data_IF_105800869828
#
_entry.id   IF_105800869828
#
_cell.length_a   1.000
_cell.length_b   1.000
_cell.length_c   1.000
_cell.angle_alpha   90.00
_cell.angle_beta   90.00
_cell.angle_gamma   90.00
#
_symmetry.space_group_name_H-M   'P 1'
#
loop_
_entity.id
_entity.type
_entity.pdbx_description
1 polymer ?
#
# COMPACT_ATOMS: atom_id res chain seq x y z
N UNK A 1 -20.61 6.05 -12.70
CA UNK A 1 -20.45 5.52 -11.35
C UNK A 1 -19.93 4.39 -11.91
N UNK A 2 -18.81 3.56 -11.75
CA UNK A 2 -18.02 2.16 -12.00
C UNK A 2 -18.79 1.46 -11.10
N UNK A 3 -18.84 0.40 -11.59
CA UNK A 3 -19.30 -0.75 -10.77
C UNK A 3 -18.64 -1.18 -9.57
N UNK A 4 -19.36 -1.56 -8.54
CA UNK A 4 -18.43 -1.49 -7.06
C UNK A 4 -18.26 -3.28 -6.78
N UNK A 5 -17.02 -3.50 -7.33
CA UNK A 5 -16.93 -5.21 -6.42
C UNK A 5 -17.72 -5.89 -5.67
N UNK A 6 -18.04 -7.04 -5.79
CA UNK A 6 -18.95 -7.72 -4.90
C UNK A 6 -17.96 -8.01 -3.46
N UNK A 7 -18.65 -8.12 -2.37
CA UNK A 7 -17.94 -8.65 -0.86
C UNK A 7 -17.10 -7.53 -0.46
N UNK A 8 -17.27 -6.50 -0.89
CA UNK A 8 -16.57 -4.76 -0.31
C UNK A 8 -17.42 -4.67 0.73
N UNK A 9 -16.68 -4.27 1.84
CA UNK A 9 -17.44 -3.72 3.09
C UNK A 9 -17.99 -2.42 2.90
N UNK A 10 -18.43 -1.25 3.76
CA UNK A 10 -18.82 -0.57 3.50
C UNK A 10 -17.71 1.17 2.94
N UNK A 11 -16.49 0.76 4.00
CA UNK A 11 -15.03 1.66 3.92
C UNK A 11 -14.32 1.38 2.69
N UNK A 12 -14.21 0.18 1.96
CA UNK A 12 -13.81 -0.86 0.74
C UNK A 12 -14.45 -0.09 -0.55
N UNK A 13 -16.30 0.09 0.20
CA UNK A 13 -16.99 0.25 -1.14
C UNK A 13 -16.83 2.15 -1.39
N UNK A 14 -16.85 2.71 -0.64
CA UNK A 14 -16.67 4.36 -0.37
C UNK A 14 -15.09 4.54 -1.08
N UNK A 15 -14.46 3.75 -0.62
CA UNK A 15 -12.98 3.92 -1.32
C UNK A 15 -12.89 3.92 -2.84
N UNK A 16 -13.41 2.91 -3.26
CA UNK A 16 -13.73 2.28 -4.35
C UNK A 16 -14.06 3.26 -5.39
N UNK A 17 -15.69 3.66 -5.01
CA UNK A 17 -16.08 4.68 -5.77
C UNK A 17 -15.46 5.92 -5.76
N UNK A 18 -15.13 6.37 -4.79
CA UNK A 18 -14.24 7.56 -4.79
C UNK A 18 -13.31 7.69 -5.76
N UNK A 19 -12.12 6.63 -5.82
CA UNK A 19 -11.08 6.85 -7.07
C UNK A 19 -11.56 6.14 -7.87
N UNK A 20 -12.07 4.93 -8.71
CA UNK A 20 -12.74 4.66 -9.35
C UNK A 20 -13.84 5.33 -10.17
N UNK A 21 -14.52 6.52 -9.96
CA UNK A 21 -15.06 7.37 -10.15
C UNK A 21 -14.75 8.64 -11.13
N UNK A 22 -13.73 9.26 -10.19
CA UNK A 22 -12.72 10.31 -10.34
C UNK A 22 -11.60 9.85 -11.41
N UNK A 23 -10.73 8.88 -11.45
CA UNK A 23 -9.82 8.32 -12.38
C UNK A 23 -9.70 7.13 -13.19
N UNK A 24 -9.49 7.24 -14.83
CA UNK A 24 -9.55 6.33 -15.57
C UNK A 24 -8.03 5.58 -14.91
N UNK A 25 -8.80 3.99 -14.91
CA UNK A 25 -7.79 3.06 -13.91
C UNK A 25 -7.95 2.06 -15.09
N UNK A 26 -6.31 1.82 -16.15
CA UNK A 26 -5.68 0.43 -16.55
C UNK A 26 -6.29 -0.98 -15.72
N UNK A 27 -6.30 -2.13 -16.08
CA UNK A 27 -6.29 -2.87 -15.43
C UNK A 27 -5.56 -3.70 -14.02
N UNK A 28 -4.49 -3.80 -14.36
CA UNK A 28 -3.35 -3.75 -13.24
C UNK A 28 -3.72 -2.15 -11.65
N UNK A 29 -3.98 -1.03 -12.30
CA UNK A 29 -4.43 -0.22 -10.89
C UNK A 29 -5.99 -0.57 -10.86
N UNK A 30 -6.98 -0.80 -11.34
CA UNK A 30 -8.42 -1.66 -10.98
C UNK A 30 -8.07 -3.13 -9.83
N UNK A 31 -7.04 -4.03 -10.34
CA UNK A 31 -7.01 -4.87 -9.34
C UNK A 31 -5.68 -4.47 -8.03
N UNK A 32 -4.74 -3.21 -8.34
CA UNK A 32 -4.96 -2.57 -6.87
C UNK A 32 -5.28 -1.81 -6.50
N UNK A 33 -6.30 -1.35 -6.40
CA UNK A 33 -7.32 -0.77 -6.31
C UNK A 33 -8.38 -1.84 -5.02
N UNK A 34 -8.73 -2.58 -5.99
CA UNK A 34 -9.11 -3.71 -5.33
C UNK A 34 -8.82 -4.19 -4.13
N UNK A 35 -7.33 -4.57 -3.69
CA UNK A 35 -6.59 -5.23 -2.83
C UNK A 35 -6.39 -3.81 -2.02
N UNK A 36 -6.30 -2.44 -1.95
CA UNK A 36 -6.14 -1.70 -0.95
C UNK A 36 -7.61 -1.06 -0.54
N UNK A 37 -9.17 -1.53 -1.33
CA UNK A 37 -10.13 -1.87 -1.13
C UNK A 37 -10.49 -3.00 0.47
N UNK A 38 -10.35 -3.82 0.36
CA UNK A 38 -10.03 -4.85 1.21
C UNK A 38 -9.15 -4.98 2.12
N UNK A 39 -8.05 -4.16 2.13
CA UNK A 39 -7.05 -3.67 3.05
C UNK A 39 -7.75 -2.90 4.17
N UNK A 40 -8.73 -1.64 3.20
CA UNK A 40 -9.26 -0.33 4.45
C UNK A 40 -10.51 -1.56 4.53
N UNK A 41 -11.26 -2.26 4.73
CA UNK A 41 -12.23 -3.26 5.23
C UNK A 41 -11.90 -4.04 6.32
N UNK A 42 -10.70 -4.79 6.10
CA UNK A 42 -10.04 -5.09 7.35
C UNK A 42 -9.21 -4.38 8.13
N UNK A 43 -9.26 -2.80 7.78
CA UNK A 43 -8.60 -1.60 9.03
C UNK A 43 -10.28 -1.83 9.96
N UNK A 44 -11.18 -1.67 9.41
CA UNK A 44 -12.26 -1.23 9.60
C UNK A 44 -12.64 -2.46 11.07
N UNK A 45 -12.54 -3.36 10.63
CA UNK A 45 -13.03 -4.80 11.03
C UNK A 45 -11.69 -4.19 12.75
N UNK A 46 -10.60 -4.15 12.60
CA UNK A 46 -9.05 -4.08 13.14
C UNK A 46 -9.87 -2.75 14.21
N UNK A 47 -10.19 -1.73 13.51
CA UNK A 47 -10.20 -0.60 14.38
C UNK A 47 -11.58 -1.03 15.12
N UNK A 48 -13.13 -1.45 14.82
CA UNK A 48 -13.47 -1.74 15.80
C UNK A 48 -13.10 -3.02 16.66
N UNK A 49 -12.56 -3.69 16.40
CA UNK A 49 -11.64 -4.82 17.26
C UNK A 49 -11.18 -4.23 18.39
N UNK A 50 -10.15 -2.98 18.08
CA UNK A 50 -9.40 -1.90 18.91
C UNK A 50 -10.09 -1.23 20.11
N UNK A 51 -11.29 -0.66 19.20
CA UNK A 51 -12.25 0.05 20.66
C UNK A 51 -12.83 -0.50 21.17
N UNK A 52 -13.26 -1.76 21.09
CA UNK A 52 -13.80 -2.52 21.57
C UNK A 52 -15.34 -2.27 21.02
N UNK A 53 -15.96 -1.63 19.97
CA UNK A 53 -17.23 -1.62 19.39
C UNK A 53 -17.69 -2.32 18.96
N UNK A 54 -17.51 -3.56 18.95
CA UNK A 54 -17.33 -5.58 18.61
C UNK A 54 -18.59 -5.73 19.15
N UNK A 55 -19.83 -6.53 19.29
CA UNK A 55 -20.52 -7.12 19.52
C UNK A 55 -19.99 -8.42 20.06
N UNK A 56 -18.90 -8.89 19.32
CA UNK A 56 -18.34 -10.36 19.74
C UNK A 56 -16.91 -10.19 19.53
N UNK A 57 -15.82 -9.87 20.70
CA UNK A 57 -14.31 -10.24 20.19
C UNK A 57 -14.48 -11.53 20.10
N UNK A 58 -14.55 -12.71 20.32
CA UNK A 58 -14.21 -14.00 19.75
C UNK A 58 -15.61 -14.81 20.11
N UNK A 59 -15.93 -15.74 19.45
CA UNK A 59 -17.18 -16.64 19.74
C UNK A 59 -16.26 -17.90 19.88
N UNK A 60 -16.14 -18.67 21.02
CA UNK A 60 -15.65 -19.72 21.41
C UNK A 60 -16.64 -21.03 21.15
N UNK A 61 -16.47 -21.28 20.20
CA UNK A 61 -17.71 -22.63 19.56
C UNK A 61 -17.22 -24.27 19.95
N UNK A 62 -17.58 -24.51 21.14
CA UNK A 62 -17.34 -25.85 22.00
C UNK A 62 -17.42 -27.21 21.01
N UNK A 63 -16.47 -28.22 21.17
CA UNK A 63 -16.62 -29.70 21.24
C UNK A 63 -16.66 -30.38 22.58
N UNK A 64 -16.13 -30.06 23.68
CA UNK A 64 -15.16 -31.19 24.75
C UNK A 64 -15.31 -29.84 25.89
N UNK A 65 -16.47 -30.43 27.05
CA UNK A 65 -16.44 -30.23 28.00
C UNK A 65 -15.49 -29.88 29.32
N UNK A 66 -14.72 -28.37 28.89
CA UNK A 66 -13.51 -28.33 29.82
C UNK A 66 -13.68 -26.76 30.24
N UNK A 67 -13.31 -26.67 31.67
CA UNK A 67 -14.26 -25.34 32.55
C UNK A 67 -13.36 -24.13 32.22
N UNK A 68 -12.32 -23.87 32.05
CA UNK A 68 -11.91 -22.56 31.53
C UNK A 68 -11.24 -22.16 30.26
N UNK A 69 -11.27 -21.42 29.91
CA UNK A 69 -10.79 -20.42 28.36
C UNK A 69 -9.93 -18.98 28.42
N UNK A 70 -9.14 -19.01 27.88
CA UNK A 70 -8.16 -17.49 28.12
C UNK A 70 -8.27 -17.80 26.54
N UNK A 71 -9.32 -16.16 26.21
CA UNK A 71 -8.82 -15.64 24.80
C UNK A 71 -8.05 -14.71 24.91
N UNK A 72 -7.39 -14.64 24.05
CA UNK A 72 -5.78 -13.69 23.86
C UNK A 72 -6.04 -12.97 22.74
N UNK A 73 -5.97 -12.17 22.59
CA UNK A 73 -6.30 -11.08 21.39
C UNK A 73 -4.76 -9.95 21.40
N UNK A 74 -3.43 -10.16 21.31
CA UNK A 74 -2.43 -9.83 21.58
C UNK A 74 -1.39 -9.33 20.25
N UNK A 75 -2.10 -9.41 18.99
CA UNK A 75 -1.50 -8.85 17.88
C UNK A 75 -2.44 -8.29 16.94
N UNK A 76 -3.80 -7.94 17.61
CA UNK A 76 -4.54 -6.54 16.66
C UNK A 76 -3.91 -6.12 16.28
N UNK A 77 -3.70 -4.86 17.28
CA UNK A 77 -2.71 -3.55 17.00
C UNK A 77 -1.63 -3.64 16.07
N UNK A 78 -0.96 -4.83 15.95
CA UNK A 78 0.09 -5.16 15.36
C UNK A 78 -0.37 -5.41 13.61
N UNK A 79 -1.35 -6.22 13.60
CA UNK A 79 -1.89 -6.36 12.42
C UNK A 79 -2.64 -5.53 11.67
N UNK A 80 -3.00 -4.63 12.45
CA UNK A 80 -3.86 -3.19 11.66
C UNK A 80 -2.15 -2.34 11.55
N UNK A 81 -1.44 -2.22 11.93
CA UNK A 81 -0.29 -1.39 11.93
C UNK A 81 0.38 -2.13 10.21
N UNK A 82 0.63 -3.10 10.58
CA UNK A 82 0.58 -4.25 9.01
C UNK A 82 0.08 -3.79 8.00
N UNK A 83 -1.29 -3.94 8.18
CA UNK A 83 -2.46 -3.39 7.01
C UNK A 83 -2.37 -2.02 6.45
N UNK A 84 -2.36 -1.35 7.68
CA UNK A 84 -2.23 -0.27 7.11
C UNK A 84 -0.99 0.47 6.36
N UNK A 85 0.00 -0.43 6.58
CA UNK A 85 1.36 0.14 5.78
C UNK A 85 1.36 -0.56 4.27
N UNK A 86 0.44 -1.72 4.30
CA UNK A 86 0.45 -2.63 2.87
C UNK A 86 -0.79 -1.31 1.94
N UNK A 87 -1.68 -1.21 2.75
CA UNK A 87 -2.85 -0.05 2.42
C UNK A 87 -2.34 1.12 1.76
N UNK A 88 -1.16 1.18 2.11
CA UNK A 88 -0.54 2.79 2.17
C UNK A 88 0.13 2.45 0.78
N UNK A 89 0.86 1.13 0.87
CA UNK A 89 1.82 0.71 -0.11
C UNK A 89 1.13 0.48 -1.66
N UNK A 90 -0.14 0.00 -1.48
CA UNK A 90 -1.02 -0.07 -2.26
C UNK A 90 -1.74 1.33 -2.74
N UNK A 91 -2.13 1.86 -2.31
CA UNK A 91 -2.24 3.69 -2.41
C UNK A 91 -1.11 4.01 -3.31
N UNK A 92 -0.26 4.26 -2.92
CA UNK A 92 1.50 4.75 -3.71
C UNK A 92 1.48 4.43 -4.93
N UNK A 93 1.59 2.82 -4.79
CA UNK A 93 1.33 2.65 -5.88
C UNK A 93 0.42 2.42 -7.26
N UNK A 94 -0.99 3.18 -7.33
CA UNK A 94 -1.77 3.39 -7.97
C UNK A 94 -1.33 4.44 -9.36
N UNK A 95 -0.71 5.42 -8.43
CA UNK A 95 0.39 6.52 -8.92
C UNK A 95 -0.47 7.61 -9.57
N UNK A 96 -1.77 7.63 -9.23
CA UNK A 96 -2.63 8.94 -9.75
C UNK A 96 -2.14 10.31 -9.79
N UNK A 97 -2.85 10.46 -10.71
CA UNK A 97 -2.18 12.03 -11.03
C UNK A 97 -2.49 12.96 -9.88
N UNK A 98 -1.53 14.15 -10.08
CA UNK A 98 -2.30 15.02 -8.63
C UNK A 98 -2.89 16.36 -10.05
N UNK A 99 -4.12 16.39 -8.38
CA UNK A 99 -4.87 16.47 -8.75
C UNK A 99 -5.24 18.29 -9.44
N UNK A 100 -3.56 18.79 -9.22
CA UNK A 100 -3.88 20.47 -9.17
C UNK A 100 -2.60 20.38 -10.93
N UNK A 101 -1.52 19.39 -10.82
CA UNK A 101 -0.93 19.27 -11.53
C UNK A 101 -1.10 18.37 -12.85
N UNK A 102 -1.78 17.63 -12.15
CA UNK A 102 -2.19 16.80 -13.37
C UNK A 102 -1.00 15.65 -13.95
N UNK A 103 0.07 15.90 -12.69
CA UNK A 103 1.37 15.33 -13.34
C UNK A 103 1.26 13.88 -12.06
N UNK A 104 1.84 12.48 -12.99
CA UNK A 104 1.76 11.07 -12.41
C UNK A 104 3.17 11.03 -11.12
N UNK A 105 3.24 10.72 -10.06
CA UNK A 105 4.52 10.62 -9.29
C UNK A 105 5.42 10.07 -10.41
N UNK A 106 6.86 9.60 -9.67
CA UNK A 106 7.47 8.70 -10.73
C UNK A 106 7.49 7.79 -10.11
N UNK A 107 7.19 6.78 -11.31
CA UNK A 107 7.90 5.32 -11.26
C UNK A 107 9.07 4.48 -10.93
N UNK A 108 9.53 4.51 -9.57
CA UNK A 108 10.46 3.80 -9.00
C UNK A 108 10.53 2.26 -8.76
N UNK A 109 10.53 1.68 -10.09
CA UNK A 109 10.57 0.22 -10.18
C UNK A 109 11.75 -0.26 -8.82
N UNK A 110 11.55 -1.80 -9.28
CA UNK A 110 12.80 -2.53 -8.37
C UNK A 110 13.93 -2.10 -9.64
N UNK A 111 15.20 -1.88 -8.33
CA UNK A 111 16.09 -1.28 -9.25
C UNK A 111 16.86 -2.33 -9.69
N UNK A 112 17.20 -2.38 -11.40
CA UNK A 112 16.90 -3.68 -11.94
C UNK A 112 18.79 -3.78 -11.66
N UNK A 113 19.33 -4.92 -11.89
CA UNK A 113 20.74 -5.53 -11.34
C UNK A 113 21.35 -4.20 -12.27
N UNK A 114 22.21 -3.43 -11.53
CA UNK A 114 23.38 -2.68 -12.11
C UNK A 114 24.63 -3.40 -12.79
N UNK A 115 24.14 -3.38 -13.92
CA UNK A 115 25.45 -3.95 -14.88
C UNK A 115 27.00 -3.89 -13.91
N UNK A 116 27.27 -4.79 -13.74
CA UNK A 116 28.76 -4.41 -13.09
C UNK A 116 29.39 -3.52 -13.77
N UNK A 117 30.04 -2.64 -12.87
CA UNK A 117 30.55 -1.53 -13.12
C UNK A 117 32.05 -2.04 -13.83
N UNK A 118 32.08 -2.22 -15.63
CA UNK A 118 33.58 -2.60 -16.05
C UNK A 118 34.57 -1.44 -15.12
N UNK A 119 36.06 -1.90 -14.71
CA UNK A 119 37.17 -0.58 -14.41
C UNK A 119 37.44 -0.45 -15.93
N UNK A 120 37.64 0.67 -15.88
CA UNK A 120 37.90 1.40 -17.28
C UNK A 120 37.41 1.20 -18.34
N UNK A 121 35.77 1.01 -18.21
CA UNK A 121 34.75 1.32 -19.19
C UNK A 121 34.95 2.61 -19.82
N UNK A 122 34.35 3.10 -21.14
CA UNK A 122 34.41 4.43 -21.69
C UNK A 122 33.43 5.34 -21.73
N UNK A 123 32.64 5.16 -20.34
CA UNK A 123 31.81 6.31 -19.73
C UNK A 123 32.15 6.60 -18.54
N UNK A 124 33.20 7.22 -18.37
CA UNK A 124 34.01 8.47 -17.19
C UNK A 124 32.75 9.36 -17.12
N UNK A 125 31.58 9.03 -16.64
CA UNK A 125 30.41 10.00 -15.67
C UNK A 125 31.05 11.18 -15.47
N UNK A 126 31.84 12.12 -15.89
CA UNK A 126 32.32 13.02 -15.38
C UNK A 126 31.54 13.77 -13.87
N UNK A 127 32.63 13.18 -13.22
CA UNK A 127 32.30 13.48 -11.55
C UNK A 127 32.13 14.89 -11.74
N UNK A 128 31.46 15.79 -10.34
CA UNK A 128 31.31 16.95 -10.28
C UNK A 128 32.24 17.88 -9.80
N UNK A 129 33.49 16.54 -9.14
CA UNK A 129 35.02 17.07 -9.44
C UNK A 129 35.94 17.01 -10.77
N UNK A 130 35.76 16.85 -11.76
CA UNK A 130 36.38 17.15 -13.04
C UNK A 130 35.51 17.70 -13.82
N UNK A 131 34.23 17.99 -13.73
CA UNK A 131 33.71 19.57 -14.04
C UNK A 131 34.31 20.53 -13.45
N UNK A 132 34.17 20.97 -11.92
CA UNK A 132 34.86 21.94 -11.31
C UNK A 132 36.30 21.96 -11.94
N UNK A 133 37.15 21.02 -11.89
CA UNK A 133 38.38 21.56 -12.29
C UNK A 133 38.66 21.67 -14.11
N UNK A 134 37.34 21.77 -14.70
CA UNK A 134 37.21 21.92 -16.09
C UNK A 134 37.07 23.37 -15.78
N UNK A 135 35.76 23.93 -14.78
CA UNK A 135 35.47 24.81 -15.11
C UNK A 135 37.16 26.34 -13.63
N UNK A 136 37.63 25.42 -13.50
CA UNK A 136 38.66 26.07 -12.85
C UNK A 136 39.91 26.21 -13.55
N UNK A 137 39.91 25.67 -14.66
CA UNK A 137 41.36 26.07 -15.53
C UNK A 137 41.83 27.30 -15.42
N UNK A 138 42.80 27.43 -14.68
CA UNK A 138 43.39 28.48 -14.23
C UNK A 138 43.79 28.64 -13.07
#
# INVERSE_FOLDING_TARGET
MTAVPIGLGAGGRELWSSIADEYELDPAQKVQLLEACRAKDRLDKLDALLRGDVDSWARLTHRLQTDDYELKIDAALTQANATANLMKQLLAALRLPDPKSGKRPQYRGARGAQAPSVPGGRRATVTALDKFREASGG
#
